data_IF_245940776522
#
_entry.id   IF_245940776522
#
_cell.length_a   1.000
_cell.length_b   1.000
_cell.length_c   1.000
_cell.angle_alpha   90.00
_cell.angle_beta   90.00
_cell.angle_gamma   90.00
#
_symmetry.space_group_name_H-M   'P 1'
#
loop_
_entity.id
_entity.type
_entity.pdbx_description
1 polymer ?
#
# COMPACT_ATOMS: atom_id res chain seq x y z
N UNK A 1 -19.72 0.03 4.50
CA UNK A 1 -19.10 -0.90 3.49
C UNK A 1 -18.60 -2.34 4.24
N UNK A 2 -19.14 -3.36 3.64
CA UNK A 2 -19.35 -4.39 4.39
C UNK A 2 -18.09 -5.12 4.33
N UNK A 3 -16.82 -5.05 3.33
CA UNK A 3 -15.65 -5.44 3.65
C UNK A 3 -14.49 -4.37 4.03
N UNK A 4 -14.08 -4.98 5.23
CA UNK A 4 -12.62 -3.94 5.44
C UNK A 4 -11.60 -4.46 5.82
N UNK A 5 -10.95 -3.46 5.80
CA UNK A 5 -9.32 -4.08 6.50
C UNK A 5 -8.45 -2.79 6.85
N UNK A 6 -6.94 -3.49 6.93
CA UNK A 6 -6.01 -2.50 7.28
C UNK A 6 -4.68 -2.07 6.70
N UNK A 7 -3.77 -1.67 7.27
CA UNK A 7 -2.50 -1.39 6.34
C UNK A 7 -1.65 -1.12 7.37
N UNK A 8 -0.75 -1.72 7.49
CA UNK A 8 0.30 -1.73 8.88
C UNK A 8 1.80 -1.74 8.22
N UNK A 9 2.63 -1.24 9.07
CA UNK A 9 4.02 -1.11 8.96
C UNK A 9 4.93 -1.37 10.07
N UNK A 10 6.01 -1.54 10.09
CA UNK A 10 6.61 -1.56 11.91
C UNK A 10 6.47 -0.24 12.87
N UNK A 11 6.19 0.97 12.04
CA UNK A 11 5.49 2.18 13.20
C UNK A 11 4.28 1.40 13.65
N UNK A 12 3.31 0.92 13.24
CA UNK A 12 2.37 0.21 13.91
C UNK A 12 2.34 -0.21 15.39
N UNK A 13 3.31 -0.90 15.51
CA UNK A 13 4.11 -1.32 16.85
C UNK A 13 3.47 -2.75 16.56
N UNK A 14 3.30 -3.45 17.59
CA UNK A 14 3.13 -4.94 17.44
C UNK A 14 1.93 -5.17 17.29
N UNK A 15 0.77 -6.04 16.45
CA UNK A 15 -0.23 -6.30 16.33
C UNK A 15 -0.57 -7.76 16.66
N UNK A 16 -1.50 -8.02 17.47
CA UNK A 16 -2.40 -9.21 17.97
C UNK A 16 -3.25 -9.62 16.66
N UNK A 17 -2.89 -10.41 15.91
CA UNK A 17 -3.50 -10.74 14.44
C UNK A 17 -4.88 -11.18 14.43
N UNK A 18 -5.37 -12.60 16.12
CA UNK A 18 -6.65 -12.72 16.32
C UNK A 18 -7.44 -11.52 16.79
N UNK A 19 -7.65 -10.85 17.26
CA UNK A 19 -8.09 -10.02 18.14
C UNK A 19 -8.26 -9.15 17.10
N UNK A 20 -7.30 -8.67 16.07
CA UNK A 20 -7.80 -8.10 15.04
C UNK A 20 -8.95 -8.31 13.94
N UNK A 21 -8.17 -9.70 13.67
CA UNK A 21 -9.76 -10.46 12.57
C UNK A 21 -11.10 -10.04 13.66
N UNK A 22 -11.19 -10.20 14.57
CA UNK A 22 -12.46 -10.23 15.69
C UNK A 22 -13.14 -8.89 15.67
N UNK A 23 -12.13 -8.19 15.64
CA UNK A 23 -12.45 -6.83 15.33
C UNK A 23 -13.15 -6.43 14.07
N UNK A 24 -13.50 -7.19 12.77
CA UNK A 24 -14.09 -7.31 11.61
C UNK A 24 -12.87 -6.55 10.65
N UNK A 25 -11.46 -6.91 11.10
CA UNK A 25 -10.81 -6.89 9.98
C UNK A 25 -10.73 -8.03 8.67
N UNK A 26 -11.30 -7.91 7.89
CA UNK A 26 -11.35 -9.36 6.63
C UNK A 26 -10.01 -9.24 5.82
N UNK A 27 -9.04 -8.06 5.46
CA UNK A 27 -7.87 -8.15 5.13
C UNK A 27 -7.06 -7.64 5.59
N UNK A 28 -5.14 -7.34 5.54
CA UNK A 28 -4.15 -6.50 5.69
C UNK A 28 -3.75 -6.41 4.41
N UNK A 29 -2.93 -4.66 4.30
CA UNK A 29 -1.68 -4.92 3.38
C UNK A 29 -0.88 -4.52 4.96
N UNK A 30 0.27 -5.22 4.23
CA UNK A 30 1.41 -5.14 5.18
C UNK A 30 2.68 -4.19 4.36
N UNK A 31 2.94 -3.40 4.67
CA UNK A 31 4.14 -2.38 3.98
C UNK A 31 5.51 -3.79 4.07
N UNK A 32 6.15 -4.04 3.08
CA UNK A 32 7.40 -4.52 2.85
C UNK A 32 8.77 -3.84 2.75
N UNK A 33 8.32 -2.90 1.96
CA UNK A 33 9.43 -1.67 1.83
C UNK A 33 9.18 -0.12 1.83
N UNK A 34 10.54 0.24 1.80
CA UNK A 34 9.98 1.85 1.36
C UNK A 34 10.97 2.48 0.44
N UNK A 35 10.77 2.88 -0.64
CA UNK A 35 11.82 2.70 -1.50
C UNK A 35 13.06 1.74 -1.73
N UNK A 36 13.94 2.13 -1.60
CA UNK A 36 15.35 0.92 -2.43
C UNK A 36 15.83 0.93 -0.66
N UNK A 37 15.62 2.00 0.45
CA UNK A 37 16.57 1.77 1.46
C UNK A 37 16.36 1.22 2.67
N UNK A 38 14.43 0.94 2.71
CA UNK A 38 14.30 0.85 3.92
C UNK A 38 13.47 -0.87 3.34
N UNK A 39 13.85 -1.92 4.52
CA UNK A 39 13.27 -2.94 4.21
C UNK A 39 12.19 -2.94 5.73
N UNK A 40 11.04 -3.23 5.61
CA UNK A 40 10.35 -3.22 7.04
C UNK A 40 10.50 -4.58 7.52
N UNK A 41 11.25 -3.68 9.01
CA UNK A 41 11.39 -4.97 9.79
C UNK A 41 10.44 -5.79 10.22
N UNK A 42 9.65 -5.80 10.24
CA UNK A 42 8.15 -6.36 11.27
C UNK A 42 7.30 -6.98 9.42
N UNK A 43 8.00 -6.95 8.67
CA UNK A 43 7.29 -7.44 7.26
C UNK A 43 6.81 -9.24 7.42
N UNK A 44 7.71 -9.82 7.86
CA UNK A 44 8.23 -11.56 7.78
C UNK A 44 7.12 -11.53 8.96
N UNK A 45 6.95 -10.83 10.06
CA UNK A 45 6.21 -11.23 11.32
C UNK A 45 4.73 -10.82 11.33
N UNK A 46 4.24 -9.68 10.25
CA UNK A 46 3.51 -9.25 10.32
C UNK A 46 2.60 -10.21 8.97
N UNK A 47 3.08 -10.56 7.91
CA UNK A 47 2.87 -11.51 7.03
C UNK A 47 2.36 -12.89 7.38
N UNK A 48 3.11 -13.67 8.40
CA UNK A 48 2.61 -14.65 8.70
C UNK A 48 1.82 -14.60 9.89
N UNK A 49 1.78 -13.66 10.83
CA UNK A 49 0.47 -12.99 11.51
C UNK A 49 -0.50 -13.22 10.77
N UNK A 50 -1.00 -12.16 10.03
CA UNK A 50 -2.30 -12.09 9.18
C UNK A 50 -2.66 -13.56 8.36
N UNK A 51 -1.65 -13.98 7.91
CA UNK A 51 -2.13 -15.87 7.13
C UNK A 51 -2.52 -16.61 8.19
N UNK A 52 -1.43 -16.46 9.28
CA UNK A 52 -2.21 -17.27 10.56
C UNK A 52 -3.58 -17.22 11.23
N UNK A 53 -4.05 -15.52 11.24
CA UNK A 53 -5.54 -15.23 11.58
C UNK A 53 -6.40 -15.86 10.51
N UNK A 54 -6.15 -16.46 9.35
CA UNK A 54 -6.87 -16.46 8.53
C UNK A 54 -7.60 -15.39 7.81
N UNK A 55 -6.68 -13.86 7.84
CA UNK A 55 -7.06 -12.70 6.64
C UNK A 55 -5.87 -13.07 5.70
N UNK A 56 -6.91 -12.46 4.48
CA UNK A 56 -6.76 -11.96 3.38
C UNK A 56 -5.60 -11.15 3.70
N UNK A 57 -4.13 -11.50 2.80
CA UNK A 57 -3.48 -10.88 3.01
C UNK A 57 -2.69 -10.06 1.27
N UNK A 58 -1.66 -9.28 1.92
CA UNK A 58 -1.58 -8.31 0.40
C UNK A 58 0.14 -7.41 1.02
N UNK A 59 0.90 -7.32 0.27
CA UNK A 59 2.10 -6.73 0.47
C UNK A 59 1.93 -5.48 -0.30
N UNK A 60 2.66 -4.37 0.47
CA UNK A 60 2.89 -2.92 -0.06
C UNK A 60 4.28 -2.03 0.22
N UNK A 61 4.01 -1.76 -1.30
CA UNK A 61 5.58 -0.65 -0.93
C UNK A 61 5.46 0.74 -1.29
N UNK A 62 6.03 1.59 -0.27
CA UNK A 62 5.67 3.09 -0.40
C UNK A 62 7.11 3.65 -1.21
N UNK A 63 6.67 4.10 -1.92
CA UNK A 63 7.06 4.48 -3.68
C UNK A 63 8.30 5.94 -2.80
N UNK A 64 9.10 6.26 -3.63
CA UNK A 64 10.31 7.22 -3.60
C UNK A 64 10.41 7.73 -4.92
N UNK A 65 10.17 9.08 -4.56
CA UNK A 65 11.03 10.12 -5.76
C UNK A 65 12.46 9.76 -5.56
N UNK A 66 12.93 9.57 -4.74
CA UNK A 66 14.67 10.10 -4.55
C UNK A 66 15.45 8.50 -4.99
N UNK A 67 14.48 7.22 -5.27
CA UNK A 67 15.54 5.91 -5.87
C UNK A 67 15.09 5.88 -6.84
N UNK A 68 16.07 4.68 -7.86
CA UNK A 68 15.62 4.34 -9.28
C UNK A 68 14.23 3.14 -8.92
N UNK A 69 13.42 2.88 -9.84
CA UNK A 69 12.52 1.95 -10.05
C UNK A 69 13.01 0.65 -9.85
N UNK A 70 14.18 0.14 -10.14
CA UNK A 70 14.80 -0.70 -10.81
C UNK A 70 14.79 -1.32 -9.31
N UNK A 71 15.92 -0.19 -8.13
CA UNK A 71 16.10 -0.62 -6.95
C UNK A 71 15.01 -0.82 -6.43
N UNK A 72 14.14 -0.08 -6.27
CA UNK A 72 12.65 -0.09 -5.36
C UNK A 72 12.57 -1.08 -5.92
N UNK A 73 12.45 -2.06 -6.66
CA UNK A 73 11.55 -3.44 -6.90
C UNK A 73 12.68 -4.28 -7.02
N UNK A 74 13.67 -4.45 -6.76
CA UNK A 74 14.57 -5.39 -6.44
C UNK A 74 14.31 -5.99 -4.45
N UNK A 75 14.46 -4.45 -3.76
CA UNK A 75 14.07 -4.15 -2.48
C UNK A 75 12.59 -4.88 -1.91
N UNK A 76 11.68 -4.68 -2.77
CA UNK A 76 9.90 -5.06 -2.76
C UNK A 76 10.72 -7.05 -3.30
N UNK A 77 10.90 -7.53 -4.25
CA UNK A 77 10.89 -8.79 -4.37
C UNK A 77 12.14 -8.88 -3.73
N UNK A 78 12.84 -9.33 -3.16
CA UNK A 78 13.83 -10.11 -2.12
C UNK A 78 12.82 -10.17 -0.67
N UNK A 79 12.18 -9.04 -0.31
CA UNK A 79 11.52 -9.01 0.92
C UNK A 79 10.20 -9.98 0.65
N UNK A 80 9.38 -9.81 -0.31
CA UNK A 80 7.90 -10.26 -0.60
C UNK A 80 8.38 -11.64 -1.25
N UNK A 81 7.68 -12.94 -0.28
CA UNK A 81 7.75 -14.12 -1.22
C UNK A 81 6.45 -14.80 -2.26
N UNK A 82 6.43 -14.94 -2.92
CA UNK A 82 5.55 -15.37 -3.98
C UNK A 82 4.71 -16.61 -3.69
N UNK A 83 3.59 -15.47 -3.53
CA UNK A 83 2.54 -16.76 -2.99
C UNK A 83 1.25 -16.19 -3.85
N UNK A 84 0.69 -16.97 -4.54
CA UNK A 84 -0.63 -17.26 -5.08
C UNK A 84 -1.90 -16.80 -4.48
N UNK A 85 -1.96 -16.97 -3.17
CA UNK A 85 -2.89 -16.74 -1.99
C UNK A 85 -2.69 -15.23 -1.86
N UNK A 86 -1.52 -14.55 -1.97
CA UNK A 86 -1.74 -13.17 -1.54
C UNK A 86 -2.30 -12.38 -2.63
N UNK A 87 -3.33 -11.28 -1.90
CA UNK A 87 -3.55 -10.76 -2.62
C UNK A 87 -2.58 -9.41 -3.48
N UNK A 88 -3.61 -8.92 -5.03
CA UNK A 88 -2.70 -8.03 -5.86
C UNK A 88 -1.66 -7.25 -4.93
N UNK A 89 -0.28 -6.48 -5.14
CA UNK A 89 0.25 -5.86 -4.26
C UNK A 89 -0.10 -4.51 -4.56
N UNK A 90 0.14 -3.52 -3.36
CA UNK A 90 0.17 -2.34 -3.50
C UNK A 90 1.46 -1.38 -4.11
N UNK A 91 1.42 -0.23 -4.98
CA UNK A 91 2.59 0.80 -4.91
C UNK A 91 1.67 1.95 -4.37
N UNK A 92 2.26 2.52 -2.81
CA UNK A 92 1.57 3.92 -2.27
C UNK A 92 2.50 5.21 -2.98
N UNK A 93 1.63 5.55 -3.80
CA UNK A 93 2.01 7.06 -3.81
C UNK A 93 1.77 8.32 -3.09
N UNK A 94 2.79 9.14 -2.62
CA UNK A 94 2.52 10.04 -1.26
C UNK A 94 4.08 10.60 -1.40
N UNK A 95 3.95 11.80 -0.93
CA UNK A 95 5.27 12.39 -0.87
C UNK A 95 6.09 12.16 0.35
N UNK A 96 6.85 11.67 0.76
CA UNK A 96 8.02 11.85 1.83
C UNK A 96 9.00 12.42 2.46
N UNK A 97 8.52 13.67 3.38
CA UNK A 97 9.19 15.10 4.12
C UNK A 97 10.74 14.75 3.31
N UNK A 98 11.41 13.41 3.83
CA UNK A 98 13.00 13.12 3.89
C UNK A 98 13.17 13.15 2.26
N UNK A 99 12.31 13.54 1.11
CA UNK A 99 12.89 13.38 -0.51
C UNK A 99 12.05 14.61 -0.82
N UNK A 100 13.18 15.72 -0.75
CA UNK A 100 13.02 16.76 -1.38
C UNK A 100 12.37 16.93 -3.01
N UNK A 101 13.23 16.03 -3.81
CA UNK A 101 13.34 16.16 -5.32
C UNK A 101 11.72 15.98 -5.81
N UNK A 102 11.20 16.68 -7.21
CA UNK A 102 10.14 16.72 -7.69
C UNK A 102 10.35 16.96 -9.27
N UNK A 103 10.74 15.26 -9.72
CA UNK A 103 11.39 15.32 -11.49
C UNK A 103 9.98 15.58 -12.58
N UNK A 104 10.22 15.57 -13.35
CA UNK A 104 8.99 15.89 -14.25
C UNK A 104 7.99 14.83 -14.00
N UNK A 105 6.49 15.18 -14.45
CA UNK A 105 5.49 14.17 -14.73
C UNK A 105 6.15 12.56 -15.67
N UNK A 106 6.71 13.12 -16.70
CA UNK A 106 7.00 12.52 -17.69
C UNK A 106 8.39 10.86 -17.18
N UNK A 107 8.98 11.84 -16.64
CA UNK A 107 9.81 10.70 -15.70
C UNK A 107 9.62 9.73 -14.62
N UNK A 108 8.37 10.82 -13.94
CA UNK A 108 7.72 9.56 -12.87
C UNK A 108 6.58 8.64 -13.39
N UNK A 109 6.15 8.93 -14.16
CA UNK A 109 5.55 8.22 -14.83
C UNK A 109 6.30 6.75 -15.70
N UNK A 110 7.15 6.87 -16.33
CA UNK A 110 8.56 6.21 -16.85
C UNK A 110 8.74 5.25 -15.74
N UNK A 111 9.27 5.72 -14.79
CA UNK A 111 10.13 4.91 -13.76
C UNK A 111 8.40 4.41 -13.14
N UNK A 112 7.53 4.77 -13.15
CA UNK A 112 6.61 4.01 -12.09
C UNK A 112 6.02 2.80 -13.33
N UNK A 113 5.95 2.85 -14.32
CA UNK A 113 5.65 1.88 -14.97
C UNK A 113 6.83 0.32 -15.10
N UNK A 114 7.95 1.34 -14.65
CA UNK A 114 8.90 0.24 -14.83
C UNK A 114 8.93 -0.59 -13.47
N UNK A 115 8.31 0.07 -12.31
CA UNK A 115 8.07 -0.38 -11.13
C UNK A 115 7.07 -1.42 -11.20
N UNK A 116 6.08 -0.93 -11.58
CA UNK A 116 4.58 -1.54 -11.80
C UNK A 116 4.59 -2.85 -12.17
N UNK A 117 5.72 -3.34 -13.74
CA UNK A 117 5.52 -3.96 -14.07
C UNK A 117 6.24 -5.27 -13.60
N UNK A 118 7.62 -4.40 -12.73
CA UNK A 118 8.48 -5.23 -11.96
C UNK A 118 7.89 -6.04 -10.99
N UNK A 119 7.04 -5.28 -10.46
CA UNK A 119 6.29 -5.85 -9.13
C UNK A 119 4.93 -6.38 -9.62
N UNK A 120 4.69 -6.71 -10.55
CA UNK A 120 3.37 -7.44 -11.01
C UNK A 120 4.28 -8.74 -11.58
N UNK A 121 5.24 -8.79 -12.51
CA UNK A 121 5.74 -10.04 -12.71
C UNK A 121 6.28 -10.96 -11.68
N UNK A 122 6.32 -10.37 -10.45
CA UNK A 122 7.20 -10.96 -9.11
C UNK A 122 5.64 -11.47 -8.42
N UNK A 123 4.24 -10.67 -8.39
CA UNK A 123 3.70 -11.67 -7.77
C UNK A 123 2.10 -11.70 -8.35
N UNK A 124 2.36 -11.98 -10.02
CA UNK A 124 1.89 -12.61 -10.98
C UNK A 124 -0.17 -11.99 -10.93
N UNK A 125 0.03 -11.07 -10.39
CA UNK A 125 -0.96 -9.78 -9.95
C UNK A 125 -0.79 -8.92 -10.85
N UNK A 126 -2.16 -7.99 -10.91
CA UNK A 126 -1.73 -6.52 -11.32
C UNK A 126 -1.75 -5.98 -9.98
N UNK A 127 -0.84 -4.59 -10.11
CA UNK A 127 -0.69 -3.54 -8.59
C UNK A 127 -2.01 -2.80 -9.04
N UNK A 128 -2.30 -2.36 -7.33
CA UNK A 128 -3.16 -1.40 -7.01
C UNK A 128 -2.16 -0.25 -6.66
N UNK A 129 -2.49 1.07 -7.12
CA UNK A 129 -2.11 2.31 -6.91
C UNK A 129 -2.41 2.95 -5.82
N UNK A 130 -2.30 3.04 -4.34
CA UNK A 130 -2.74 3.88 -3.57
C UNK A 130 -2.18 5.35 -3.34
N UNK A 131 -2.88 6.22 -3.95
CA UNK A 131 -2.58 7.86 -4.79
C UNK A 131 -3.27 8.68 -3.52
N UNK A 132 -2.06 9.53 -2.85
CA UNK A 132 -2.38 10.47 -2.01
C UNK A 132 -3.31 11.37 -3.09
N UNK A 133 -4.05 12.78 -2.35
CA UNK A 133 -4.42 13.79 -3.17
C UNK A 133 -3.68 14.52 -3.38
N UNK A 134 -2.20 15.04 -2.75
CA UNK A 134 -1.65 16.09 -3.41
C UNK A 134 -0.62 15.47 -4.07
N UNK A 135 0.04 13.89 -4.28
CA UNK A 135 0.41 13.17 -5.53
C UNK A 135 -0.11 13.52 -6.79
N UNK A 136 -1.76 12.81 -6.28
CA UNK A 136 -2.44 13.34 -7.68
C UNK A 136 -2.72 14.66 -8.10
N UNK A 137 -2.17 15.58 -8.03
CA UNK A 137 -2.14 17.05 -7.91
C UNK A 137 -1.75 17.20 -8.46
N UNK A 138 -0.10 16.64 -7.96
CA UNK A 138 1.13 16.97 -8.74
C UNK A 138 1.32 16.61 -10.40
N UNK A 139 1.21 15.23 -10.16
CA UNK A 139 1.32 14.17 -11.43
C UNK A 139 0.46 13.59 -12.37
N UNK A 140 -1.31 13.82 -11.62
CA UNK A 140 -1.86 12.94 -12.28
C UNK A 140 -1.72 11.87 -12.96
N UNK A 141 -1.40 11.23 -11.90
CA UNK A 141 -0.87 9.63 -11.91
C UNK A 141 -2.11 8.68 -12.49
N UNK A 142 -3.24 8.98 -12.16
CA UNK A 142 -4.79 8.64 -12.57
C UNK A 142 -4.96 8.19 -14.06
N UNK A 143 -4.63 9.62 -14.76
CA UNK A 143 -4.86 9.35 -16.08
C UNK A 143 -3.47 8.90 -17.05
N UNK A 144 -2.57 8.51 -16.06
CA UNK A 144 -1.06 7.97 -17.10
C UNK A 144 -0.82 6.95 -17.08
N UNK A 145 -1.61 5.77 -15.79
CA UNK A 145 -0.98 4.75 -15.42
C UNK A 145 -2.85 4.15 -15.59
N UNK A 146 -2.91 3.24 -15.95
CA UNK A 146 -4.73 2.04 -15.96
C UNK A 146 -4.41 0.97 -15.08
N UNK A 147 -3.88 1.18 -13.80
CA UNK A 147 -4.05 0.36 -12.75
C UNK A 147 -5.48 1.08 -11.63
N UNK A 148 -5.71 -0.18 -11.08
CA UNK A 148 -6.54 -0.23 -9.59
C UNK A 148 -6.58 1.34 -8.87
N UNK A 149 -7.56 1.80 -8.60
CA UNK A 149 -7.22 2.98 -8.00
C UNK A 149 -7.26 2.68 -6.21
N UNK A 150 -6.89 2.79 -5.14
CA UNK A 150 -7.58 2.95 -4.32
C UNK A 150 -6.20 4.73 -3.41
N UNK A 151 -7.81 5.42 -3.17
CA UNK A 151 -7.75 6.28 -2.88
C UNK A 151 -7.47 6.53 -1.27
N UNK A 152 -7.13 7.78 -0.93
CA UNK A 152 -7.12 8.53 0.78
C UNK A 152 -8.09 9.38 1.20
N UNK A 153 -8.68 9.33 2.09
CA UNK A 153 -9.88 10.04 2.84
C UNK A 153 -9.77 10.25 4.42
N UNK A 154 -10.16 11.49 4.86
CA UNK A 154 -10.48 11.23 6.28
C UNK A 154 -11.83 11.59 6.50
N UNK A 155 -12.90 10.31 7.03
CA UNK A 155 -14.38 9.98 7.11
C UNK A 155 -15.04 10.37 5.79
N UNK A 156 -14.73 10.83 5.10
CA UNK A 156 -15.81 11.11 3.76
C UNK A 156 -14.77 10.16 2.78
N UNK A 157 -15.43 9.80 1.36
CA UNK A 157 -15.14 9.00 0.94
C UNK A 157 -14.72 10.31 -0.43
N UNK A 158 -13.45 10.04 -0.78
CA UNK A 158 -12.79 11.27 -1.71
C UNK A 158 -13.14 11.49 -2.79
N UNK A 159 -12.98 12.50 -3.32
CA UNK A 159 -13.27 12.56 -4.94
C UNK A 159 -12.34 13.81 -5.84
N UNK A 160 -11.50 12.97 -5.73
CA UNK A 160 -10.05 13.74 -6.19
C UNK A 160 -9.39 12.81 -7.54
N UNK A 161 -9.60 11.73 -7.61
CA UNK A 161 -9.49 10.79 -8.82
C UNK A 161 -10.47 10.64 -9.49
N UNK A 162 -9.59 11.40 -11.14
CA UNK A 162 -10.58 11.37 -12.14
C UNK A 162 -10.94 9.82 -12.28
N UNK A 163 -10.82 9.21 -12.36
CA UNK A 163 -11.68 7.72 -12.63
C UNK A 163 -12.11 6.73 -11.18
N UNK A 164 -13.21 5.96 -11.55
CA UNK A 164 -13.16 5.11 -10.38
C UNK A 164 -12.06 4.58 -9.31
N UNK A 165 -12.53 4.53 -8.68
CA UNK A 165 -11.55 3.62 -7.31
C UNK A 165 -12.52 2.57 -6.63
N UNK A 166 -11.37 1.56 -6.40
CA UNK A 166 -11.92 0.36 -5.79
C UNK A 166 -11.81 0.21 -4.06
N UNK A 167 -10.94 1.23 -3.13
CA UNK A 167 -10.21 1.15 -2.26
C UNK A 167 -10.33 2.48 -1.46
N UNK A 168 -10.56 3.02 -0.47
CA UNK A 168 -10.16 4.37 0.13
C UNK A 168 -9.94 3.87 1.61
N UNK A 169 -8.69 4.65 2.40
CA UNK A 169 -8.13 4.61 3.41
C UNK A 169 -9.30 5.67 4.06
N UNK A 170 -9.98 4.98 5.17
CA UNK A 170 -10.92 6.16 5.66
C UNK A 170 -10.95 6.26 6.56
N UNK A 171 -9.48 6.07 7.29
CA UNK A 171 -8.84 6.67 8.47
C UNK A 171 -7.68 6.13 8.89
N UNK A 172 -6.38 7.28 9.21
CA UNK A 172 -5.00 6.36 9.19
C UNK A 172 -4.55 6.89 10.83
N UNK A 173 -5.38 6.81 11.62
CA UNK A 173 -5.84 7.34 13.29
C UNK A 173 -5.89 6.82 13.97
N UNK A 174 -6.91 5.14 13.52
CA UNK A 174 -7.60 4.75 14.36
C UNK A 174 -6.94 3.81 15.35
N UNK A 175 -7.35 4.07 16.45
CA UNK A 175 -7.34 3.19 17.46
C UNK A 175 -8.12 1.66 17.56
N UNK A 176 -7.86 0.98 17.90
CA UNK A 176 -8.31 -0.78 17.43
C UNK A 176 -7.73 -1.32 19.02
N UNK A 177 -8.81 -2.26 19.47
CA UNK A 177 -8.00 -3.48 20.59
C UNK A 177 -6.84 -4.55 19.83
N UNK A 178 -5.66 -4.92 20.18
CA UNK A 178 -4.57 -5.62 19.70
C UNK A 178 -3.73 -5.00 18.60
N UNK A 179 -3.80 -3.59 19.16
CA UNK A 179 -2.75 -2.91 18.18
C UNK A 179 -2.09 -1.86 19.12
N UNK A 180 -0.72 -1.48 19.08
CA UNK A 180 0.07 -0.50 19.90
C UNK A 180 -0.36 0.95 19.61
N UNK A 181 -0.43 1.08 18.30
CA UNK A 181 -0.65 2.34 18.28
C UNK A 181 -1.62 2.49 16.86
N UNK A 182 -1.55 3.82 16.73
CA UNK A 182 -2.72 3.81 15.61
C UNK A 182 -2.57 2.97 14.03
N UNK A 183 -3.60 2.85 13.56
CA UNK A 183 -3.86 2.01 12.53
C UNK A 183 -4.44 2.58 11.52
N UNK A 184 -4.28 1.97 9.81
CA UNK A 184 -5.06 3.25 8.89
C UNK A 184 -5.82 1.51 8.46
N UNK A 185 -7.18 2.18 8.54
CA UNK A 185 -8.68 1.70 8.39
C UNK A 185 -8.96 1.65 7.03
N UNK A 186 -9.42 0.63 6.07
CA UNK A 186 -9.55 0.54 4.92
C UNK A 186 -11.10 0.06 4.54
N UNK A 187 -11.45 0.95 3.33
CA UNK A 187 -12.61 -0.27 3.01
C UNK A 187 -12.78 -0.31 1.20
N UNK A 188 -13.61 -1.01 0.74
CA UNK A 188 -13.94 -1.47 -0.49
C UNK A 188 -14.96 -1.31 -0.86
N UNK A 189 -15.03 -0.45 -2.01
CA UNK A 189 -15.76 0.14 -2.45
C UNK A 189 -17.04 -0.71 -2.77
N UNK A 190 -18.51 -0.16 -3.15
CA UNK A 190 -19.73 -1.08 -3.06
C UNK A 190 -19.57 -2.31 -4.30
#
# INVERSE_FOLDING_TARGET
YPTQGVSVTSDTGLVEWGTLAAQGADFAYIRAARGASLRDPLFAANWRGARGAGMRYGAALDYSLCAKAVDQATQFMTTVPRDNAALPPVIRLGFDPSCSPRPGRDQVLSELNTLVNLVESHAGKPALLNISADFDAQYDIASGINRTLWVDGNFFAPDYAKRPWVMWTASDMRHIDGVDGSIRWDVVAP
#
